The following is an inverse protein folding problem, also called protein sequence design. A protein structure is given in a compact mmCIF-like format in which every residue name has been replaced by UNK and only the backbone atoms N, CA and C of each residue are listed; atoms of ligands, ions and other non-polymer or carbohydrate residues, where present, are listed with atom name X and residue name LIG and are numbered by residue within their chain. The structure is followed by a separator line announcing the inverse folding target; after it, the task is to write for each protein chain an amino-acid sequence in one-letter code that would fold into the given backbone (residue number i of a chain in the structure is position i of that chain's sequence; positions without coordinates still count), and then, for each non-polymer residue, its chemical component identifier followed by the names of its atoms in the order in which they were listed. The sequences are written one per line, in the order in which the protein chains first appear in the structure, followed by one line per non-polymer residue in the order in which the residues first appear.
data_IF_367162099431
#
_entry.id   IF_367162099431
#
_cell.length_a   1.000
_cell.length_b   1.000
_cell.length_c   1.000
_cell.angle_alpha   90.00
_cell.angle_beta   90.00
_cell.angle_gamma   90.00
#
_symmetry.space_group_name_H-M   'P 1'
#
loop_
_entity.id
_entity.type
_entity.pdbx_description
1 polymer ?
#
# COMPACT_ATOMS: atom_id res chain seq x y z
N UNK A 1 -14.47 12.42 -9.46
CA UNK A 1 -13.80 11.80 -8.62
C UNK A 1 -13.54 12.91 -7.41
N UNK A 2 -13.03 12.14 -5.97
CA UNK A 2 -12.89 12.66 -4.58
C UNK A 2 -11.90 12.42 -4.04
N UNK A 3 -10.95 13.10 -3.48
CA UNK A 3 -10.14 12.72 -2.53
C UNK A 3 -10.42 12.84 -0.96
N UNK A 4 -10.41 12.12 -0.02
CA UNK A 4 -10.97 12.31 1.13
C UNK A 4 -10.12 11.47 2.10
N UNK A 5 -10.09 12.16 3.12
CA UNK A 5 -9.90 11.90 4.50
C UNK A 5 -10.96 11.34 5.43
N UNK A 6 -11.24 10.20 6.09
CA UNK A 6 -12.20 9.54 6.71
C UNK A 6 -12.17 8.19 6.57
N UNK A 7 -13.04 7.26 7.23
CA UNK A 7 -13.75 6.48 7.16
C UNK A 7 -14.24 6.15 6.16
N UNK A 8 -13.65 4.74 5.06
CA UNK A 8 -14.25 4.48 3.70
C UNK A 8 -16.08 3.90 4.40
N UNK A 9 -16.07 3.44 5.18
CA UNK A 9 -17.67 2.82 5.80
C UNK A 9 -18.65 4.12 5.63
N UNK A 10 -18.06 5.03 5.68
CA UNK A 10 -18.82 6.14 5.63
C UNK A 10 -19.47 7.06 4.17
N UNK A 11 -18.11 5.86 2.77
CA UNK A 11 -18.66 6.27 1.72
C UNK A 11 -20.40 5.99 1.21
N UNK A 12 -20.59 6.52 0.06
CA UNK A 12 -22.20 6.22 -0.14
C UNK A 12 -21.92 4.99 -1.95
N UNK A 13 -20.46 4.82 -1.94
CA UNK A 13 -20.71 4.23 -3.03
C UNK A 13 -21.42 2.67 -3.15
N UNK A 14 -21.68 2.23 -4.01
CA UNK A 14 -22.09 1.13 -4.20
C UNK A 14 -21.12 -0.07 -4.45
N UNK A 15 -19.54 0.07 -4.19
CA UNK A 15 -18.54 -0.65 -4.44
C UNK A 15 -17.32 -0.13 -3.43
N UNK A 16 -16.62 -0.85 -2.32
CA UNK A 16 -15.71 -0.63 -1.17
C UNK A 16 -14.22 -1.31 -1.89
N UNK A 17 -13.60 -1.25 -1.93
CA UNK A 17 -12.18 -1.92 -1.86
C UNK A 17 -11.33 -2.15 -0.74
N UNK A 18 -11.23 -3.40 -0.21
CA UNK A 18 -11.13 -3.93 0.85
C UNK A 18 -9.02 -4.72 0.52
N UNK A 19 -8.18 -4.12 1.29
CA UNK A 19 -7.05 -4.71 0.89
C UNK A 19 -6.93 -5.72 1.43
N UNK A 20 -6.20 -6.96 1.14
CA UNK A 20 -6.28 -7.61 1.72
C UNK A 20 -4.50 -8.55 1.23
N UNK A 21 -3.88 -9.72 1.90
CA UNK A 21 -3.33 -10.43 1.48
C UNK A 21 -3.89 -11.75 0.71
N UNK A 22 -2.66 -12.81 0.32
CA UNK A 22 -3.00 -13.83 -0.33
C UNK A 22 -3.06 -15.19 0.09
N UNK A 23 -3.49 -15.06 2.15
CA UNK A 23 -3.52 -16.75 2.82
C UNK A 23 -4.53 -16.78 3.58
N UNK A 24 -5.17 -15.89 3.74
CA UNK A 24 -7.05 -15.78 4.16
C UNK A 24 -6.80 -15.11 5.50
N UNK A 25 -6.06 -13.91 5.66
CA UNK A 25 -6.21 -13.55 7.11
C UNK A 25 -6.06 -11.88 7.36
N UNK A 26 -7.14 -11.43 7.69
CA UNK A 26 -7.98 -10.08 7.96
C UNK A 26 -7.80 -10.11 9.48
N UNK A 27 -6.26 -10.10 10.12
CA UNK A 27 -6.44 -9.55 11.43
C UNK A 27 -6.26 -8.25 12.01
N UNK A 28 -6.26 -7.03 11.19
CA UNK A 28 -5.53 -5.47 11.58
C UNK A 28 -5.39 -4.69 10.36
N UNK A 29 -5.98 -3.18 10.82
CA UNK A 29 -6.77 -2.13 10.16
C UNK A 29 -7.62 -2.27 8.78
N UNK A 30 -7.83 -2.44 8.67
CA UNK A 30 -9.06 -2.17 7.76
C UNK A 30 -9.59 -3.43 6.98
N UNK A 31 -8.98 -4.37 6.70
CA UNK A 31 -9.55 -5.98 6.40
C UNK A 31 -10.06 -6.16 7.75
N UNK A 32 -9.74 -6.01 8.88
CA UNK A 32 -10.39 -6.45 9.81
C UNK A 32 -11.61 -6.42 10.10
N UNK A 33 -11.97 -4.90 10.04
CA UNK A 33 -13.13 -3.99 10.15
C UNK A 33 -14.49 -4.33 8.97
N UNK A 34 -13.42 -4.75 7.82
CA UNK A 34 -14.45 -5.52 6.57
C UNK A 34 -14.96 -7.40 7.18
N UNK A 35 -13.59 -8.16 7.73
CA UNK A 35 -14.35 -8.97 8.50
C UNK A 35 -15.07 -9.06 9.45
N UNK A 36 -15.16 -7.66 9.99
CA UNK A 36 -16.08 -8.19 11.14
C UNK A 36 -17.70 -7.42 10.83
N UNK A 37 -17.54 -6.49 9.74
CA UNK A 37 -18.78 -6.18 8.54
C UNK A 37 -19.28 -7.39 7.88
N UNK A 38 -18.45 -8.05 7.09
CA UNK A 38 -18.83 -8.66 6.22
C UNK A 38 -18.50 -10.44 6.47
N UNK A 39 -18.69 -10.86 7.26
CA UNK A 39 -17.90 -12.33 7.89
C UNK A 39 -18.72 -13.15 6.47
N UNK A 40 -19.42 -13.37 5.96
CA UNK A 40 -19.74 -14.63 4.45
C UNK A 40 -18.71 -13.88 3.80
N UNK A 41 -18.21 -12.55 3.77
CA UNK A 41 -17.00 -12.66 2.42
C UNK A 41 -15.72 -12.56 2.72
N UNK A 42 -15.10 -12.44 4.34
CA UNK A 42 -14.20 -13.25 5.24
C UNK A 42 -14.26 -14.60 4.63
N UNK A 43 -15.67 -15.70 4.93
CA UNK A 43 -15.07 -17.25 4.65
C UNK A 43 -15.16 -17.51 3.08
N UNK A 44 -15.51 -16.30 2.05
CA UNK A 44 -15.23 -16.79 0.95
C UNK A 44 -14.07 -16.41 0.53
N UNK A 45 -13.23 -15.32 0.98
CA UNK A 45 -12.06 -15.29 0.83
C UNK A 45 -11.20 -16.18 1.33
N UNK A 46 -11.43 -16.69 2.44
CA UNK A 46 -10.61 -18.09 3.19
C UNK A 46 -10.59 -19.08 2.16
N UNK A 47 -11.32 -19.10 1.64
CA UNK A 47 -11.60 -20.57 1.12
C UNK A 47 -11.19 -20.48 -0.56
N UNK A 48 -11.11 -19.28 -1.23
CA UNK A 48 -10.40 -18.56 -1.99
C UNK A 48 -8.89 -18.71 -2.01
N UNK A 49 -8.41 -17.96 -0.89
CA UNK A 49 -7.04 -18.53 -0.37
C UNK A 49 -6.51 -19.09 -0.41
N UNK A 50 -7.35 -20.71 0.39
CA UNK A 50 -7.15 -22.23 0.51
C UNK A 50 -6.70 -22.90 -0.83
N UNK A 51 -7.46 -22.41 -1.68
CA UNK A 51 -7.50 -23.22 -3.08
C UNK A 51 -6.60 -22.42 -3.86
N UNK A 52 -5.76 -21.70 -3.49
CA UNK A 52 -4.47 -20.94 -3.98
C UNK A 52 -5.08 -19.77 -5.46
N UNK A 53 -6.47 -19.22 -5.49
CA UNK A 53 -7.06 -18.54 -6.40
C UNK A 53 -6.78 -17.35 -6.38
N UNK A 54 -6.36 -16.82 -4.98
CA UNK A 54 -6.32 -15.15 -4.64
C UNK A 54 -4.72 -15.11 -5.15
N UNK A 55 -4.08 -14.18 -5.64
CA UNK A 55 -3.04 -13.88 -6.29
C UNK A 55 -2.53 -12.26 -5.99
N UNK A 56 -1.78 -12.19 -5.86
CA UNK A 56 -0.97 -10.78 -5.67
C UNK A 56 -1.21 -10.18 -6.65
N UNK A 57 -2.08 -8.73 -6.70
CA UNK A 57 -2.27 -7.70 -8.01
C UNK A 57 -3.35 -8.47 -8.75
N UNK A 58 -4.04 -9.40 -8.63
CA UNK A 58 -5.18 -9.64 -9.22
C UNK A 58 -6.52 -9.63 -7.91
N UNK A 59 -7.05 -8.80 -8.09
CA UNK A 59 -8.49 -8.27 -7.33
C UNK A 59 -9.83 -9.12 -8.03
N UNK A 60 -10.81 -9.22 -6.98
CA UNK A 60 -11.71 -10.15 -7.54
C UNK A 60 -13.09 -9.01 -6.55
N UNK A 61 -14.48 -9.77 -7.20
CA UNK A 61 -15.56 -8.63 -6.52
C UNK A 61 -16.45 -9.64 -5.69
N UNK A 62 -16.51 -9.58 -4.44
CA UNK A 62 -18.03 -10.25 -3.74
C UNK A 62 -19.04 -9.51 -4.07
N UNK A 63 -20.30 -9.67 -3.91
CA UNK A 63 -21.33 -8.91 -3.99
C UNK A 63 -22.04 -9.34 -2.61
N UNK A 64 -22.10 -8.44 -1.74
CA UNK A 64 -22.67 -8.85 -0.26
C UNK A 64 -24.35 -8.89 -0.12
N UNK A 65 -25.27 -9.57 0.30
CA UNK A 65 -26.68 -9.59 0.63
C UNK A 65 -27.39 -8.46 0.78
N UNK A 66 -26.68 -7.21 1.55
CA UNK A 66 -27.04 -5.99 1.65
C UNK A 66 -27.14 -4.92 0.39
N UNK A 67 -26.70 -5.33 -0.91
CA UNK A 67 -26.53 -4.71 -2.24
C UNK A 67 -24.89 -4.17 -2.28
N UNK A 68 -24.28 -3.95 -1.32
CA UNK A 68 -23.01 -3.36 -1.15
C UNK A 68 -22.36 -4.89 -1.93
N UNK A 69 -20.96 -3.89 -2.77
CA UNK A 69 -20.09 -5.15 -3.89
C UNK A 69 -18.84 -4.87 -2.97
N UNK A 70 -17.93 -5.77 -2.79
CA UNK A 70 -16.83 -5.62 -2.05
C UNK A 70 -15.19 -5.87 -2.99
N UNK A 71 -14.53 -5.60 -3.53
CA UNK A 71 -13.37 -5.60 -4.40
C UNK A 71 -12.24 -6.03 -2.85
N UNK A 72 -12.40 -7.44 -2.94
CA UNK A 72 -10.77 -8.02 -2.20
C UNK A 72 -9.73 -7.67 -3.11
N UNK A 73 -8.66 -6.48 -2.78
CA UNK A 73 -7.46 -5.89 -3.17
C UNK A 73 -6.03 -6.76 -2.68
N UNK A 74 -5.97 -7.70 -3.43
CA UNK A 74 -4.73 -8.20 -2.84
C UNK A 74 -3.19 -7.42 -2.88
N UNK A 75 -2.88 -6.41 -1.87
CA UNK A 75 -1.87 -5.87 -2.25
C UNK A 75 -0.42 -6.56 -1.91
N UNK A 76 -0.78 -7.79 -0.87
CA UNK A 76 0.54 -8.52 -0.19
C UNK A 76 0.20 -10.12 -0.71
N UNK A 77 1.23 -10.94 -0.96
CA UNK A 77 1.24 -12.34 -0.98
C UNK A 77 1.46 -12.89 0.67
N UNK A 78 1.67 -12.28 0.99
CA UNK A 78 1.59 -12.85 2.77
C UNK A 78 1.42 -11.42 4.03
N UNK A 79 0.92 -11.90 5.35
CA UNK A 79 0.39 -10.48 5.87
C UNK A 79 1.39 -10.30 6.64
N UNK A 80 2.72 -10.57 6.86
CA UNK A 80 4.04 -10.50 7.46
C UNK A 80 4.94 -9.35 6.34
N UNK A 81 4.56 -9.46 5.20
CA UNK A 81 5.67 -9.06 4.28
C UNK A 81 4.67 -7.41 3.66
N UNK A 82 5.59 -7.09 3.52
CA UNK A 82 4.67 -5.52 2.80
C UNK A 82 4.57 -5.90 1.29
N UNK A 83 3.74 -4.67 1.47
CA UNK A 83 2.92 -4.59 -0.34
C UNK A 83 4.28 -4.21 -1.20
N UNK A 84 3.75 -4.42 -2.50
CA UNK A 84 4.53 -4.07 -3.28
C UNK A 84 3.77 -3.34 -4.02
N UNK A 85 4.25 -2.05 -4.84
CA UNK A 85 3.80 -1.00 -5.96
C UNK A 85 3.64 -2.14 -7.06
N UNK A 86 4.23 -2.73 -7.73
CA UNK A 86 3.92 -3.53 -8.57
C UNK A 86 2.52 -4.56 -8.48
N UNK A 87 2.18 -4.64 -7.44
CA UNK A 87 0.62 -5.28 -6.83
C UNK A 87 -0.52 -4.28 -7.56
N UNK A 88 -0.06 -3.30 -6.81
CA UNK A 88 -0.98 -1.92 -6.84
C UNK A 88 -1.37 -1.77 -8.12
N UNK A 89 -0.04 -1.11 -9.01
CA UNK A 89 -0.04 -1.24 -10.47
C UNK A 89 -0.93 -2.05 -11.37
N UNK A 90 -1.07 -3.37 -11.09
CA UNK A 90 -1.25 -4.73 -11.50
C UNK A 90 -2.80 -4.44 -10.93
N UNK A 91 -3.62 -4.56 -10.09
CA UNK A 91 -4.43 -4.80 -9.46
C UNK A 91 -5.08 -3.21 -10.03
N UNK A 92 -4.85 -1.76 -10.08
CA UNK A 92 -5.45 -0.68 -11.07
C UNK A 92 -6.19 -0.86 -12.46
N UNK A 93 -4.87 -1.59 -12.88
CA UNK A 93 -4.52 -2.18 -14.30
C UNK A 93 -6.08 -2.96 -14.18
N UNK A 94 -6.08 -4.00 -13.67
CA UNK A 94 -7.44 -4.86 -13.42
C UNK A 94 -8.62 -4.51 -13.45
N UNK A 95 -8.88 -3.70 -12.77
CA UNK A 95 -9.54 -3.06 -12.37
C UNK A 95 -10.40 -1.72 -13.62
N UNK A 96 -9.33 -0.98 -14.20
CA UNK A 96 -9.57 -0.14 -15.51
C UNK A 96 -10.12 -1.26 -16.44
N UNK A 97 -10.19 -2.25 -16.37
CA UNK A 97 -10.34 -3.42 -17.48
C UNK A 97 -11.84 -4.33 -17.53
N UNK A 98 -12.05 -4.14 -15.86
CA UNK A 98 -12.87 -4.97 -15.44
C UNK A 98 -14.07 -4.50 -15.09
N UNK A 99 -14.02 -2.90 -14.66
CA UNK A 99 -15.19 -2.51 -13.50
C UNK A 99 -16.74 -2.11 -14.43
N UNK A 100 -16.19 -2.00 -16.06
CA UNK A 100 -17.58 -2.13 -16.28
C UNK A 100 -18.28 -3.22 -16.74
N UNK A 101 -17.76 -4.20 -17.08
CA UNK A 101 -17.96 -6.01 -17.01
C UNK A 101 -18.78 -6.16 -15.91
N UNK A 102 -18.04 -5.62 -14.47
CA UNK A 102 -18.85 -6.17 -13.15
C UNK A 102 -19.74 -4.74 -12.91
N UNK A 103 -20.32 -4.22 -13.67
CA UNK A 103 -21.60 -3.44 -13.64
C UNK A 103 -21.11 -2.29 -12.02
N UNK A 104 -19.85 -1.94 -12.38
CA UNK A 104 -19.72 -0.68 -11.10
C UNK A 104 -19.67 0.55 -11.72
N UNK A 105 -20.43 1.13 -10.86
CA UNK A 105 -20.68 2.67 -11.30
C UNK A 105 -20.44 3.52 -10.05
N UNK A 106 -20.02 3.15 -8.99
CA UNK A 106 -19.43 3.92 -7.95
C UNK A 106 -18.52 3.21 -6.98
N UNK A 107 -17.32 3.77 -6.39
CA UNK A 107 -16.16 2.92 -6.08
C UNK A 107 -15.59 3.73 -5.00
N UNK A 108 -15.21 3.19 -3.84
CA UNK A 108 -14.44 4.20 -2.74
C UNK A 108 -13.38 2.80 -2.86
N UNK A 109 -12.17 3.80 -3.02
CA UNK A 109 -10.78 2.95 -2.26
C UNK A 109 -10.24 3.70 -0.99
N UNK A 110 -9.07 2.60 -0.53
CA UNK A 110 -8.62 2.75 1.08
C UNK A 110 -7.16 3.47 0.36
N UNK A 111 -6.21 4.35 1.05
CA UNK A 111 -4.71 4.12 0.58
C UNK A 111 -4.28 2.68 0.62
N UNK A 112 -4.37 2.10 -0.91
CA UNK A 112 -3.80 1.07 -1.14
C UNK A 112 -2.19 0.30 -0.59
N UNK A 113 -2.20 0.17 -0.05
CA UNK A 113 -0.56 -0.87 0.71
C UNK A 113 0.14 0.57 1.54
N UNK A 114 -0.75 2.01 2.21
CA UNK A 114 -0.28 2.28 2.79
C UNK A 114 -0.21 2.43 4.15
N UNK A 115 -0.99 1.72 4.52
CA UNK A 115 -1.10 1.24 6.44
C UNK A 115 0.23 0.06 6.59
N UNK A 116 -0.44 -0.86 7.18
CA UNK A 116 0.19 -2.06 7.01
C UNK A 116 1.04 -2.80 6.13
N UNK A 117 1.00 -1.88 4.62
CA UNK A 117 1.69 -2.56 3.92
C UNK A 117 3.30 -1.57 3.83
N UNK A 118 3.11 -0.46 4.53
CA UNK A 118 4.36 0.07 4.21
C UNK A 118 4.86 0.73 3.26
N UNK A 119 3.76 1.29 2.13
CA UNK A 119 4.23 1.99 0.92
C UNK A 119 3.79 3.31 1.16
N UNK A 120 4.38 4.34 0.58
CA UNK A 120 4.11 5.80 1.05
C UNK A 120 3.09 6.22 0.02
N UNK A 121 2.21 7.23 0.56
CA UNK A 121 1.26 7.81 -0.30
C UNK A 121 1.69 8.48 -1.19
N UNK A 122 3.04 9.52 -0.95
CA UNK A 122 3.49 10.15 -2.30
C UNK A 122 3.93 9.18 -3.71
N UNK A 123 4.09 8.17 -3.45
CA UNK A 123 3.90 7.12 -4.87
C UNK A 123 2.74 6.66 -5.11
N UNK A 124 1.99 6.11 -3.82
CA UNK A 124 0.91 5.49 -4.57
C UNK A 124 -0.81 6.13 -4.74
N UNK A 125 -0.54 7.68 -4.11
CA UNK A 125 -1.76 8.18 -4.61
C UNK A 125 -1.54 8.79 -5.28
N UNK A 126 -0.61 9.44 -6.40
CA UNK A 126 -0.15 9.90 -7.80
C UNK A 126 -0.78 8.54 -8.79
N UNK A 127 -0.15 7.32 -8.65
CA UNK A 127 -0.67 5.71 -9.46
C UNK A 127 -2.53 5.59 -9.42
N UNK A 128 -2.23 6.16 -8.13
CA UNK A 128 -4.08 5.64 -8.51
C UNK A 128 -5.14 6.36 -9.17
N UNK A 129 -4.99 7.69 -8.50
CA UNK A 129 -5.50 9.57 -9.32
C UNK A 129 -5.28 9.11 -10.86
N UNK A 130 -3.67 9.03 -11.28
CA UNK A 130 -3.10 8.37 -12.82
C UNK A 130 -4.43 6.93 -13.46
N UNK A 131 -4.39 6.00 -12.78
CA UNK A 131 -5.29 5.16 -13.28
C UNK A 131 -6.63 5.10 -13.18
N UNK A 132 -7.29 5.84 -12.26
CA UNK A 132 -8.86 6.03 -12.41
C UNK A 132 -9.39 7.56 -12.87
N UNK A 133 -8.86 8.22 -13.23
CA UNK A 133 -9.12 10.11 -13.08
C UNK A 133 -10.09 10.10 -14.26
N UNK A 134 -9.75 9.16 -15.74
CA UNK A 134 -10.40 9.23 -16.68
C UNK A 134 -11.57 8.24 -16.85
N UNK A 135 -11.60 7.41 -15.66
CA UNK A 135 -13.11 6.48 -15.51
C UNK A 135 -14.17 7.43 -15.07
N UNK A 136 -15.60 6.86 -16.19
CA UNK A 136 -16.49 7.70 -16.29
C UNK A 136 -17.39 6.92 -15.24
N UNK A 137 -17.29 7.01 -13.59
CA UNK A 137 -17.60 6.67 -12.89
C UNK A 137 -17.43 7.13 -11.31
N UNK A 138 -18.32 7.27 -10.51
CA UNK A 138 -17.92 8.43 -9.22
C UNK A 138 -16.87 7.32 -8.64
N UNK A 139 -15.45 7.93 -8.35
CA UNK A 139 -14.34 6.99 -7.26
C UNK A 139 -13.91 8.27 -6.31
N UNK A 140 -13.89 7.65 -5.13
CA UNK A 140 -13.81 7.97 -4.09
C UNK A 140 -12.50 7.82 -3.23
N UNK A 141 -11.34 8.34 -3.45
CA UNK A 141 -9.71 8.16 -2.55
C UNK A 141 -10.09 8.73 -1.40
N UNK A 142 -9.53 7.47 -0.37
CA UNK A 142 -9.25 8.07 0.95
C UNK A 142 -7.83 7.83 1.16
N UNK A 143 -7.42 9.29 1.37
CA UNK A 143 -6.13 9.08 1.86
C UNK A 143 -5.64 8.58 3.54
N UNK A 144 -3.93 8.25 3.07
CA UNK A 144 -3.78 8.47 4.68
C UNK A 144 -4.27 9.43 5.71
N UNK A 145 -4.35 8.74 7.23
CA UNK A 145 -4.80 9.69 8.04
C UNK A 145 -3.67 10.11 8.53
N UNK A 146 -3.69 11.63 8.28
CA UNK A 146 -2.46 12.64 8.63
C UNK A 146 -2.02 13.48 7.16
N UNK A 147 -2.10 12.69 6.41
CA UNK A 147 -1.60 13.51 5.14
C UNK A 147 -1.97 15.02 4.45
N UNK A 148 -1.08 15.78 4.98
CA UNK A 148 -1.29 17.07 4.82
C UNK A 148 -2.52 17.31 3.17
N UNK A 149 -2.84 18.53 4.05
CA UNK A 149 -4.14 19.25 2.88
C UNK A 149 -3.66 19.03 0.98
N UNK A 150 -1.86 19.63 0.97
CA UNK A 150 -1.50 19.83 -0.16
C UNK A 150 -1.41 18.87 -0.85
N UNK A 151 -1.44 17.37 -0.27
CA UNK A 151 -1.20 16.31 -1.10
C UNK A 151 -2.23 15.78 -1.04
N UNK A 152 -3.71 16.08 -0.78
CA UNK A 152 -4.86 15.79 -1.19
C UNK A 152 -4.78 16.33 -2.70
N UNK A 153 -4.55 17.24 -3.36
CA UNK A 153 -5.29 18.03 -4.36
C UNK A 153 -4.46 17.27 -5.48
N UNK A 154 -5.93 17.59 -6.40
CA UNK A 154 -5.67 16.84 -8.26
C UNK A 154 -3.90 17.04 -8.54
N UNK A 155 -4.06 18.47 -8.68
CA UNK A 155 -2.39 19.07 -8.76
C UNK A 155 -1.39 18.20 -8.21
N UNK A 156 -1.30 18.31 -6.84
CA UNK A 156 0.00 17.45 -6.34
C UNK A 156 -0.26 16.30 -6.84
N UNK A 157 -1.21 15.32 -6.94
CA UNK A 157 -1.18 13.90 -7.46
C UNK A 157 -0.72 13.73 -8.74
N UNK A 158 -1.20 14.81 -9.97
CA UNK A 158 -0.84 14.87 -11.52
C UNK A 158 0.66 14.66 -11.43
N UNK A 159 0.80 15.99 -11.11
CA UNK A 159 2.37 16.47 -10.94
C UNK A 159 3.47 15.51 -10.26
N UNK A 160 2.93 14.89 -9.02
CA UNK A 160 4.25 14.24 -8.35
C UNK A 160 4.99 13.16 -9.18
N UNK A 161 6.44 13.24 -9.16
CA UNK A 161 6.87 12.14 -9.70
C UNK A 161 7.01 10.76 -7.94
N UNK A 162 6.50 9.80 -9.10
CA UNK A 162 6.59 8.56 -8.10
C UNK A 162 8.35 8.03 -8.06
N UNK A 163 8.55 8.00 -7.52
CA UNK A 163 10.13 6.98 -7.52
C UNK A 163 10.00 6.19 -7.67
N UNK A 164 9.48 5.22 -7.88
CA UNK A 164 8.78 3.59 -9.01
C UNK A 164 8.79 3.81 -10.55
N UNK A 165 8.40 5.39 -10.77
CA UNK A 165 8.54 5.65 -12.20
C UNK A 165 9.87 6.29 -12.69
N UNK A 166 10.88 6.75 -11.87
CA UNK A 166 12.34 6.77 -12.32
C UNK A 166 13.24 5.73 -12.18
N UNK A 167 12.80 4.26 -11.94
CA UNK A 167 13.74 3.08 -11.53
C UNK A 167 13.81 2.71 -13.36
N UNK A 168 12.97 3.03 -14.22
CA UNK A 168 13.20 3.02 -15.60
C UNK A 168 14.42 3.29 -16.20
N UNK A 169 14.66 4.58 -15.92
CA UNK A 169 16.05 5.79 -16.15
C UNK A 169 17.61 5.98 -14.34
N UNK A 170 16.51 5.06 -13.15
CA UNK A 170 17.78 5.61 -12.28
C UNK A 170 19.33 5.27 -12.53
N UNK A 171 20.03 6.49 -12.79
CA UNK A 171 21.15 6.03 -12.87
C UNK A 171 21.56 5.82 -11.22
N UNK A 172 22.45 4.42 -11.40
CA UNK A 172 22.76 3.65 -10.45
C UNK A 172 23.62 4.66 -9.88
N UNK A 173 23.17 5.08 -8.41
CA UNK A 173 23.55 5.82 -7.45
C UNK A 173 25.25 5.11 -7.23
N UNK A 174 26.47 5.24 -7.49
CA UNK A 174 27.45 5.00 -7.35
C UNK A 174 27.56 4.57 -5.43
N UNK A 175 27.80 3.17 -5.30
CA UNK A 175 27.80 2.32 -3.69
C UNK A 175 28.82 3.36 -3.45
N UNK A 176 28.67 3.66 -2.56
CA UNK A 176 30.11 4.60 -1.58
C UNK A 176 30.54 3.76 -0.20
N UNK A 177 31.62 3.88 -0.17
CA UNK A 177 32.31 3.06 0.87
C UNK A 177 31.88 3.14 2.23
N UNK A 178 31.13 4.36 2.51
CA UNK A 178 30.55 4.49 3.50
C UNK A 178 29.28 3.92 3.66
N UNK A 179 28.28 3.61 3.08
CA UNK A 179 28.01 2.19 3.52
C UNK A 179 27.88 1.00 3.30
N UNK A 180 29.61 0.75 2.95
CA UNK A 180 29.93 -0.45 3.67
C UNK A 180 30.08 -0.54 5.08
N UNK A 181 30.67 1.02 5.65
CA UNK A 181 31.06 0.60 6.96
C UNK A 181 29.63 0.49 7.73
N UNK A 182 28.27 1.60 7.05
CA UNK A 182 27.31 1.46 8.06
C UNK A 182 26.72 -0.11 7.76
N UNK A 183 26.57 -0.80 7.02
CA UNK A 183 26.40 -1.74 6.70
C UNK A 183 27.18 -3.06 8.07
N UNK A 184 28.47 -2.89 7.90
CA UNK A 184 28.71 -3.39 8.88
C UNK A 184 28.94 -3.39 10.26
N UNK A 185 28.83 -1.83 10.48
CA UNK A 185 28.42 -1.65 12.06
C UNK A 185 27.15 -2.58 12.22
N UNK A 186 25.55 -2.61 11.10
CA UNK A 186 24.45 -3.10 11.15
C UNK A 186 24.59 -4.40 11.30
N UNK A 187 25.50 -5.21 10.72
CA UNK A 187 25.53 -6.87 11.07
C UNK A 187 26.06 -7.19 12.24
N UNK A 188 27.56 -6.20 12.35
CA UNK A 188 28.05 -6.66 14.06
C UNK A 188 27.12 -6.43 15.39
N UNK A 189 25.88 -5.24 14.70
CA UNK A 189 25.35 -5.28 16.25
C UNK A 189 24.18 -6.18 16.36
N UNK A 190 23.60 -6.81 14.97
CA UNK A 190 22.89 -7.85 14.97
C UNK A 190 23.10 -8.99 15.50
N UNK A 191 24.77 -9.21 15.03
CA UNK A 191 25.08 -10.61 15.74
C UNK A 191 25.56 -10.85 17.08
N UNK A 192 25.18 -9.57 17.68
CA UNK A 192 25.62 -9.81 19.11
C UNK A 192 24.07 -10.71 19.89
N UNK A 193 24.62 -11.39 20.85
CA UNK A 193 24.04 -12.37 21.83
C UNK A 193 22.70 -11.68 22.45
N UNK A 194 22.62 -10.35 22.60
CA UNK A 194 21.73 -9.25 23.56
C UNK A 194 20.86 -8.27 22.83
N UNK A 195 21.10 -7.98 21.45
CA UNK A 195 20.79 -6.73 20.67
C UNK A 195 19.70 -7.19 19.61
N UNK A 196 18.80 -6.25 20.34
CA UNK A 196 17.35 -5.87 19.57
C UNK A 196 17.88 -5.74 18.01
N UNK A 197 16.93 -6.54 17.16
CA UNK A 197 17.32 -6.32 15.74
C UNK A 197 17.19 -5.04 15.66
N UNK A 198 18.30 -4.30 14.54
CA UNK A 198 18.67 -3.01 13.83
C UNK A 198 17.40 -2.98 13.29
N UNK A 199 16.25 -1.97 14.06
CA UNK A 199 14.73 -1.34 13.20
C UNK A 199 15.43 -0.11 13.14
N UNK A 200 14.31 0.80 12.36
CA UNK A 200 14.31 2.13 12.07
C UNK A 200 15.26 2.89 12.98
N UNK A 201 14.63 2.85 14.44
CA UNK A 201 14.97 4.08 15.58
C UNK A 201 16.58 3.70 15.79
N UNK A 202 17.27 2.50 16.02
CA UNK A 202 18.24 2.14 16.18
C UNK A 202 19.50 2.45 14.83
N UNK A 203 19.27 2.30 13.65
CA UNK A 203 19.34 2.81 12.49
C UNK A 203 19.61 4.17 12.28
N UNK A 204 18.91 4.98 12.81
CA UNK A 204 18.66 6.49 12.88
C UNK A 204 20.04 6.91 13.90
N UNK A 205 20.12 6.20 15.00
CA UNK A 205 20.89 6.40 16.15
C UNK A 205 22.47 6.03 15.52
N UNK A 206 22.52 5.00 15.26
CA UNK A 206 24.22 4.83 14.38
C UNK A 206 24.17 5.25 13.65
N UNK A 207 24.20 5.87 12.65
CA UNK A 207 23.75 6.89 11.76
C UNK A 207 24.38 8.26 12.08
N UNK A 208 23.52 8.86 13.44
CA UNK A 208 24.17 9.96 14.17
C UNK A 208 25.05 9.61 14.86
N UNK A 209 25.33 8.92 15.77
CA UNK A 209 26.91 8.58 16.18
C UNK A 209 27.98 8.50 14.75
N UNK A 210 27.83 7.76 13.65
CA UNK A 210 28.96 7.52 12.92
C UNK A 210 29.14 9.14 12.47
N UNK A 211 28.22 9.77 12.25
CA UNK A 211 28.08 11.43 11.69
C UNK A 211 28.70 12.30 13.03
N UNK A 212 28.68 12.00 14.26
CA UNK A 212 29.02 13.05 15.44
C UNK A 212 30.10 12.59 15.22
N UNK A 213 31.00 11.16 14.70
CA UNK A 213 32.78 10.84 14.88
C UNK A 213 33.45 10.93 13.49
N UNK A 214 32.85 12.09 12.43
CA UNK A 214 33.20 12.33 11.83
C UNK A 214 33.05 12.03 10.21
N UNK A 215 31.77 10.81 10.15
CA UNK A 215 31.61 9.64 8.76
C UNK A 215 30.83 10.54 8.60
N UNK A 216 30.59 11.24 7.60
CA UNK A 216 29.43 11.70 6.99
C UNK A 216 28.77 10.45 6.25
N UNK A 217 27.67 10.40 6.69
CA UNK A 217 26.68 9.12 6.60
C UNK A 217 25.47 9.53 5.81
N UNK A 218 25.14 10.72 5.58
CA UNK A 218 24.47 11.58 4.41
C UNK A 218 22.81 11.02 4.93
N UNK A 219 22.77 10.91 6.42
CA UNK A 219 21.65 10.92 6.98
C UNK A 219 21.49 11.96 8.21
N UNK A 220 21.08 12.68 7.99
CA UNK A 220 20.98 13.63 9.00
C UNK A 220 19.39 14.06 9.65
#
# INVERSE_FOLDING_TARGET
MKILLGNIFDSQCNTLVNTVNCVGVMGKGIALDFKNKYPRMFDEYQALCKSGRVKPGHPYLYRDLTGVSIINFPTKNNWRSPSKFSYISEGLKWFQQSYQALGITSVAFPPLGCGNGGLSWDDVGPEMYRALKDLPIEIEIYAPYGTPQEKLTFQYLEHAKTAHGALEGAKCIPFNDKWLLILEVVRQVNEQRYSLHVGRVIFQKICYVLTRSGIQTGFV
#
